data_IF_470577830597
#
_entry.id   IF_470577830597
#
_cell.length_a   1.000
_cell.length_b   1.000
_cell.length_c   1.000
_cell.angle_alpha   90.00
_cell.angle_beta   90.00
_cell.angle_gamma   90.00
#
_symmetry.space_group_name_H-M   'P 1'
#
loop_
_entity.id
_entity.type
_entity.pdbx_description
1 polymer ?
#
# COMPACT_ATOMS: atom_id res chain seq x y z
N UNK A 1 0.46 -19.71 21.89
CA UNK A 1 0.67 -18.03 21.20
C UNK A 1 -0.31 -17.37 20.48
N UNK A 2 -1.66 -18.25 19.88
CA UNK A 2 -2.52 -17.93 19.25
C UNK A 2 -3.96 -16.73 20.20
N UNK A 3 -3.94 -17.32 21.58
CA UNK A 3 -4.61 -16.44 22.46
C UNK A 3 -4.65 -15.03 22.54
N UNK A 4 -3.78 -14.53 22.14
CA UNK A 4 -3.21 -12.58 22.20
C UNK A 4 -3.54 -11.88 20.92
N UNK A 5 -3.35 -13.08 19.46
CA UNK A 5 -4.05 -12.38 18.51
C UNK A 5 -5.34 -12.09 18.14
N UNK A 6 -6.23 -13.36 19.10
CA UNK A 6 -7.77 -13.54 19.14
C UNK A 6 -8.41 -12.36 19.72
N UNK A 7 -7.76 -11.93 20.82
CA UNK A 7 -8.35 -11.08 22.01
C UNK A 7 -7.91 -9.70 21.54
N UNK A 8 -7.06 -8.96 20.14
CA UNK A 8 -6.92 -7.64 19.87
C UNK A 8 -7.88 -7.84 19.14
N UNK A 9 -7.96 -8.51 18.15
CA UNK A 9 -8.94 -8.86 16.44
C UNK A 9 -10.29 -8.33 17.06
N UNK A 10 -11.15 -9.19 18.58
CA UNK A 10 -11.86 -9.18 18.85
C UNK A 10 -12.21 -7.54 19.77
N UNK A 11 -10.87 -6.85 20.17
CA UNK A 11 -11.20 -5.76 21.03
C UNK A 11 -11.34 -4.87 19.51
N UNK A 12 -10.77 -5.01 18.41
CA UNK A 12 -10.66 -4.26 17.14
C UNK A 12 -12.21 -3.86 16.42
N UNK A 13 -12.27 -5.19 16.63
CA UNK A 13 -14.41 -5.59 16.34
C UNK A 13 -15.48 -4.49 16.91
N UNK A 14 -15.20 -4.67 18.27
CA UNK A 14 -15.74 -3.84 19.43
C UNK A 14 -15.53 -2.32 19.07
N UNK A 15 -14.54 -1.76 18.79
CA UNK A 15 -14.30 -0.14 18.69
C UNK A 15 -14.84 0.30 17.03
N UNK A 16 -14.70 -0.73 16.52
CA UNK A 16 -15.24 -0.79 14.94
C UNK A 16 -16.37 -0.73 15.09
N UNK A 17 -17.83 -1.78 15.44
CA UNK A 17 -18.72 -1.67 15.25
C UNK A 17 -19.43 -0.52 16.44
N UNK A 18 -18.65 -0.01 17.20
CA UNK A 18 -18.69 1.20 18.24
C UNK A 18 -19.20 2.26 17.06
N UNK A 19 -17.91 2.22 16.39
CA UNK A 19 -17.37 3.85 15.90
C UNK A 19 -19.01 3.71 14.63
N UNK A 20 -18.99 2.50 13.78
CA UNK A 20 -20.35 2.56 12.81
C UNK A 20 -21.33 3.11 13.31
N UNK A 21 -21.46 2.07 14.54
CA UNK A 21 -23.09 2.76 15.56
C UNK A 21 -23.15 4.17 15.80
N UNK A 22 -22.27 4.67 15.69
CA UNK A 22 -22.12 6.32 16.86
C UNK A 22 -22.27 6.91 15.68
N UNK A 23 -21.76 6.82 14.49
CA UNK A 23 -21.82 7.99 12.68
C UNK A 23 -22.68 7.03 12.57
N UNK A 24 -23.76 6.38 12.58
CA UNK A 24 -24.85 6.27 11.76
C UNK A 24 -24.75 5.23 10.79
N UNK A 25 -23.36 4.41 10.04
CA UNK A 25 -23.20 4.43 9.37
C UNK A 25 -23.69 2.89 8.91
N UNK A 26 -24.66 2.54 8.09
CA UNK A 26 -25.94 1.67 8.16
C UNK A 26 -25.71 0.97 6.62
N UNK A 27 -24.71 1.39 6.07
CA UNK A 27 -24.69 0.75 4.91
C UNK A 27 -23.88 -0.22 4.61
N UNK A 28 -24.17 -1.05 4.14
CA UNK A 28 -23.39 -3.00 3.67
C UNK A 28 -22.03 -2.36 3.12
N UNK A 29 -22.00 -1.40 2.22
CA UNK A 29 -20.79 -1.31 1.42
C UNK A 29 -19.90 -0.21 2.21
N UNK A 30 -18.89 0.69 2.22
CA UNK A 30 -17.94 1.03 2.72
C UNK A 30 -17.06 1.80 1.95
N UNK A 31 -17.59 2.89 1.36
CA UNK A 31 -16.30 3.51 0.36
C UNK A 31 -15.24 4.35 0.61
N UNK A 32 -14.19 4.23 0.02
CA UNK A 32 -12.69 4.48 0.23
C UNK A 32 -12.53 5.62 1.11
N UNK A 33 -13.78 6.60 0.77
CA UNK A 33 -13.59 7.76 1.37
C UNK A 33 -14.14 7.81 2.67
N UNK A 34 -15.06 6.86 3.01
CA UNK A 34 -15.47 6.65 4.50
C UNK A 34 -14.55 5.72 4.98
N UNK A 35 -13.71 5.05 4.97
CA UNK A 35 -12.40 3.84 4.88
C UNK A 35 -11.03 4.63 5.21
N UNK A 36 -11.16 5.95 4.38
CA UNK A 36 -9.87 7.12 4.67
C UNK A 36 -10.29 7.92 6.18
N UNK A 37 -11.65 7.95 6.02
CA UNK A 37 -12.03 9.25 7.35
C UNK A 37 -12.45 7.97 8.77
N UNK A 38 -12.51 6.70 8.32
CA UNK A 38 -12.64 6.05 9.76
C UNK A 38 -11.18 5.27 10.31
N UNK A 39 -10.25 5.24 9.12
CA UNK A 39 -8.68 5.32 9.16
C UNK A 39 -8.15 5.97 10.01
N UNK A 40 -8.24 7.48 9.82
CA UNK A 40 -7.48 8.74 10.41
C UNK A 40 -8.20 9.08 12.06
N UNK A 41 -9.74 8.13 11.70
CA UNK A 41 -10.30 8.23 13.27
C UNK A 41 -9.76 7.62 14.54
N UNK A 42 -9.48 6.27 13.68
CA UNK A 42 -8.90 5.15 14.77
C UNK A 42 -7.71 4.86 14.59
N UNK A 43 -6.33 6.06 14.39
CA UNK A 43 -5.21 6.06 14.00
C UNK A 43 -4.72 7.70 14.05
N UNK A 44 -4.97 8.41 15.01
CA UNK A 44 -4.87 9.44 14.83
C UNK A 44 -3.28 10.01 14.91
N UNK A 45 -2.61 10.99 13.49
CA UNK A 45 -1.52 11.23 13.26
C UNK A 45 -0.93 10.43 11.87
N UNK A 46 -1.59 9.28 11.76
CA UNK A 46 -1.49 8.73 10.72
C UNK A 46 -2.28 8.99 9.42
N UNK A 47 -1.77 9.44 8.17
CA UNK A 47 -2.59 9.45 6.91
C UNK A 47 -2.41 8.82 6.10
N UNK A 48 -3.43 8.73 4.99
CA UNK A 48 -2.88 7.58 3.85
C UNK A 48 -3.72 8.36 2.80
N UNK A 49 -3.37 8.46 1.33
CA UNK A 49 -3.68 8.94 0.19
C UNK A 49 -4.57 7.71 -0.24
N UNK A 50 -5.78 8.67 -0.79
CA UNK A 50 -7.14 7.47 -1.30
C UNK A 50 -6.45 6.63 -2.32
N UNK A 51 -5.65 7.16 -3.01
CA UNK A 51 -5.48 5.65 -3.84
C UNK A 51 -4.72 4.47 -3.15
N UNK A 52 -3.84 4.89 -2.14
CA UNK A 52 -3.78 3.97 -1.22
C UNK A 52 -4.59 3.18 -0.36
N UNK A 53 -5.95 3.65 0.25
CA UNK A 53 -6.90 3.13 0.57
C UNK A 53 -7.97 2.43 -0.86
N UNK A 54 -7.80 2.78 -1.93
CA UNK A 54 -8.15 2.31 -3.22
C UNK A 54 -7.25 0.58 -3.31
N UNK A 55 -6.21 1.01 -3.26
CA UNK A 55 -5.09 -0.53 -3.65
C UNK A 55 -5.37 -1.23 -2.21
N UNK A 56 -5.24 -0.89 -0.93
CA UNK A 56 -6.06 -1.73 -0.13
C UNK A 56 -7.09 -2.64 -0.26
N UNK A 57 -8.15 -1.96 -0.62
CA UNK A 57 -9.52 -2.68 -1.14
C UNK A 57 -9.58 -3.45 -2.11
N UNK A 58 -8.42 -3.29 -3.36
CA UNK A 58 -7.98 -3.99 -4.28
C UNK A 58 -7.46 -4.92 -3.97
N UNK A 59 -6.49 -5.08 -2.68
CA UNK A 59 -6.03 -6.41 -2.47
C UNK A 59 -6.35 -7.22 -1.91
N UNK A 60 -7.10 -7.01 -0.75
CA UNK A 60 -8.18 -7.39 0.20
C UNK A 60 -9.61 -8.17 -0.24
N UNK A 61 -10.21 -7.34 -1.01
CA UNK A 61 -11.87 -7.61 -1.28
C UNK A 61 -11.89 -8.39 -2.49
N UNK A 62 -12.48 -9.32 -2.77
CA UNK A 62 -12.83 -9.98 -3.53
C UNK A 62 -13.55 -8.88 -4.85
N UNK A 63 -13.99 -8.09 -4.82
CA UNK A 63 -14.38 -6.98 -5.48
C UNK A 63 -13.84 -5.42 -5.31
N UNK A 64 -14.16 -4.61 -6.34
CA UNK A 64 -13.74 -3.16 -6.26
C UNK A 64 -14.61 -2.31 -4.82
N UNK A 65 -15.37 -3.15 -4.40
CA UNK A 65 -16.06 -2.23 -3.28
C UNK A 65 -15.72 -3.03 -1.43
N UNK A 66 -15.41 -2.36 -0.69
CA UNK A 66 -15.57 -2.87 0.79
C UNK A 66 -16.34 -3.32 1.27
N UNK A 67 -17.05 -4.77 1.83
CA UNK A 67 -18.13 -4.76 2.76
C UNK A 67 -18.00 -4.63 4.14
N UNK A 68 -18.62 -4.55 5.32
CA UNK A 68 -19.00 -4.16 6.07
C UNK A 68 -17.69 -5.02 6.74
N UNK A 69 -17.58 -6.60 6.48
CA UNK A 69 -17.30 -7.76 6.99
C UNK A 69 -15.65 -8.21 6.96
N UNK A 70 -15.30 -6.78 5.56
CA UNK A 70 -14.05 -6.94 5.50
C UNK A 70 -13.23 -5.75 6.01
N UNK A 71 -13.78 -4.83 6.34
CA UNK A 71 -13.26 -3.81 6.67
C UNK A 71 -11.85 -3.39 7.64
N UNK A 72 -12.47 -4.69 8.55
CA UNK A 72 -10.71 -5.03 9.27
C UNK A 72 -9.87 -5.51 8.65
N UNK A 73 -9.70 -6.49 7.78
CA UNK A 73 -8.49 -6.76 6.33
C UNK A 73 -8.08 -5.45 5.96
N UNK A 74 -9.47 -5.00 5.12
CA UNK A 74 -8.84 -3.54 4.86
C UNK A 74 -7.75 -2.58 5.33
N UNK A 75 -8.55 -2.47 6.91
CA UNK A 75 -8.07 -1.25 7.82
C UNK A 75 -6.33 -2.15 8.03
N UNK A 76 -6.15 -3.24 8.52
CA UNK A 76 -4.81 -3.81 8.74
C UNK A 76 -3.84 -3.63 7.49
N UNK A 77 -4.64 -3.95 5.67
CA UNK A 77 -3.80 -3.62 4.79
C UNK A 77 -3.44 -2.04 4.43
N UNK A 78 -4.34 -1.13 4.98
CA UNK A 78 -4.14 0.12 5.01
C UNK A 78 -2.97 0.26 6.11
N UNK A 79 -3.07 -0.05 7.53
CA UNK A 79 -2.08 -0.16 8.54
C UNK A 79 -0.47 -0.67 8.00
N UNK A 80 -0.59 -1.69 7.42
CA UNK A 80 0.42 -2.30 6.48
C UNK A 80 1.10 -1.02 5.72
N UNK A 81 0.40 -0.65 4.40
CA UNK A 81 0.80 0.49 3.53
C UNK A 81 1.39 1.82 4.02
N UNK A 82 0.61 2.52 5.00
CA UNK A 82 1.39 3.68 5.80
C UNK A 82 2.35 3.31 6.97
N UNK A 83 2.51 2.14 7.09
CA UNK A 83 3.65 1.88 8.29
C UNK A 83 4.71 1.57 7.04
N UNK A 84 4.47 1.40 5.84
CA UNK A 84 5.83 1.13 4.28
C UNK A 84 5.89 2.47 4.00
N UNK A 85 5.13 3.20 3.84
CA UNK A 85 5.08 4.55 3.37
C UNK A 85 5.82 5.56 4.24
N UNK A 86 5.83 5.49 5.77
CA UNK A 86 6.72 6.06 6.73
C UNK A 86 7.85 6.12 6.44
N UNK A 87 8.62 4.84 5.87
CA UNK A 87 9.86 4.33 5.70
C UNK A 87 10.62 5.01 4.48
N UNK A 88 9.90 4.44 3.16
CA UNK A 88 9.81 4.70 2.19
C UNK A 88 9.49 6.25 1.89
N UNK A 89 9.61 6.94 2.40
CA UNK A 89 9.15 8.46 2.72
C UNK A 89 11.00 9.00 2.67
N UNK A 90 11.29 8.54 3.69
CA UNK A 90 13.10 8.97 4.07
C UNK A 90 14.06 8.19 2.94
N UNK A 91 13.85 7.01 2.16
CA UNK A 91 14.41 6.52 1.38
C UNK A 91 14.42 7.23 0.58
N UNK A 92 13.11 8.34 -0.09
CA UNK A 92 12.87 8.38 -1.31
C UNK A 92 13.60 10.07 -1.08
N UNK A 93 13.47 10.98 -0.22
CA UNK A 93 13.53 12.09 0.36
C UNK A 93 15.71 12.06 0.24
N UNK A 94 16.24 10.70 0.58
CA UNK A 94 17.61 10.64 0.28
C UNK A 94 18.38 10.68 -0.82
N UNK A 95 17.30 10.05 -1.79
CA UNK A 95 17.47 10.56 -3.35
C UNK A 95 17.08 11.73 -3.52
N UNK A 96 16.47 12.32 -3.73
CA UNK A 96 15.97 13.33 -3.97
C UNK A 96 16.92 14.56 -3.36
N UNK A 97 18.45 14.36 -3.17
CA UNK A 97 19.34 15.46 -2.80
C UNK A 97 19.41 16.90 -3.28
N UNK A 98 18.79 17.47 -4.06
CA UNK A 98 18.27 18.38 -4.30
C UNK A 98 16.98 19.09 -4.05
N UNK A 99 15.82 17.98 -2.83
CA UNK A 99 15.24 18.34 -2.52
C UNK A 99 13.98 18.68 -3.85
N UNK A 100 14.19 18.67 -4.43
CA UNK A 100 12.92 18.85 -5.26
C UNK A 100 11.77 18.46 -5.73
N UNK A 101 11.22 17.45 -4.84
CA UNK A 101 10.34 16.75 -4.57
C UNK A 101 10.02 15.80 -5.60
N UNK A 102 11.30 15.35 -6.24
CA UNK A 102 11.23 14.07 -7.44
C UNK A 102 12.52 13.56 -7.79
N UNK A 103 12.57 12.63 -8.11
CA UNK A 103 13.99 11.83 -8.31
C UNK A 103 13.68 11.79 -9.84
N UNK A 104 15.05 10.60 -10.58
CA UNK A 104 14.98 10.33 -11.78
C UNK A 104 14.83 9.01 -11.66
N UNK A 105 13.87 8.51 -13.26
CA UNK A 105 13.28 7.33 -13.40
C UNK A 105 14.56 6.09 -12.88
N UNK A 106 16.40 6.58 -12.83
CA UNK A 106 16.77 5.12 -12.42
C UNK A 106 16.70 5.65 -10.83
N UNK A 107 16.78 6.12 -10.30
CA UNK A 107 16.69 6.20 -8.65
C UNK A 107 15.11 5.86 -8.35
N UNK A 108 13.79 5.87 -9.21
CA UNK A 108 12.40 5.04 -8.89
C UNK A 108 12.90 3.65 -8.95
N UNK A 109 13.58 3.38 -9.95
CA UNK A 109 13.79 2.08 -10.20
C UNK A 109 14.69 1.08 -9.42
N UNK A 110 15.79 1.67 -8.89
CA UNK A 110 16.69 1.62 -7.62
C UNK A 110 15.43 1.14 -6.29
N UNK A 111 14.86 2.47 -6.04
CA UNK A 111 14.05 2.04 -4.97
C UNK A 111 13.05 0.91 -4.81
N UNK A 112 12.52 0.64 -6.01
CA UNK A 112 11.33 -0.35 -6.42
C UNK A 112 12.01 -1.52 -5.51
N UNK A 113 13.45 -1.66 -6.83
CA UNK A 113 14.09 -2.59 -6.83
C UNK A 113 14.51 -2.80 -4.79
N UNK A 114 15.04 -1.94 -4.42
CA UNK A 114 15.18 -2.05 -2.72
C UNK A 114 14.08 -2.87 -2.00
N UNK A 115 13.06 -2.38 -2.50
CA UNK A 115 11.57 -2.64 -1.15
C UNK A 115 11.40 -4.36 -1.71
N UNK A 116 10.97 -4.43 -3.31
CA UNK A 116 10.96 -6.14 -3.89
C UNK A 116 11.71 -7.00 -4.23
N UNK A 117 13.04 -6.66 -4.39
CA UNK A 117 14.26 -7.51 -4.53
C UNK A 117 13.80 -7.99 -5.67
N UNK A 118 14.32 -9.22 -5.38
CA UNK A 118 13.97 -9.42 -7.04
C UNK A 118 12.88 -9.68 -8.01
N UNK A 119 11.68 -9.37 -7.39
CA UNK A 119 10.41 -9.24 -7.71
C UNK A 119 10.18 -8.17 -8.46
N UNK A 120 11.10 -7.32 -8.32
CA UNK A 120 10.78 -5.36 -8.71
C UNK A 120 10.78 -5.92 -10.41
N UNK A 121 11.30 -7.28 -11.03
CA UNK A 121 11.36 -6.85 -12.57
C UNK A 121 10.38 -6.09 -13.05
N UNK A 122 8.92 -7.31 -12.66
CA UNK A 122 7.78 -6.93 -13.53
C UNK A 122 7.04 -5.39 -12.82
N UNK A 123 7.17 -4.98 -11.54
CA UNK A 123 6.42 -4.12 -11.42
C UNK A 123 7.41 -2.86 -11.84
N UNK A 124 8.51 -2.58 -11.99
CA UNK A 124 9.62 -1.69 -12.35
C UNK A 124 8.91 -1.42 -13.61
N UNK A 125 8.97 -2.68 -15.08
CA UNK A 125 8.53 -2.20 -15.94
C UNK A 125 7.43 -2.09 -16.36
N UNK A 126 6.22 -2.30 -15.57
CA UNK A 126 4.96 -1.97 -15.50
C UNK A 126 4.66 -0.32 -15.55
N UNK A 127 5.68 0.06 -14.10
CA UNK A 127 6.17 1.03 -13.61
C UNK A 127 6.30 1.98 -14.72
N UNK A 128 7.39 1.89 -15.38
CA UNK A 128 7.84 2.47 -16.71
C UNK A 128 7.14 2.68 -17.79
N UNK A 129 6.35 1.36 -18.01
CA UNK A 129 5.51 1.88 -19.36
C UNK A 129 4.50 2.73 -18.80
N UNK A 130 3.71 2.42 -17.92
CA UNK A 130 2.42 3.60 -17.66
C UNK A 130 2.70 5.09 -17.50
N UNK A 131 4.16 5.02 -17.62
CA UNK A 131 4.41 6.44 -17.29
C UNK A 131 3.67 7.71 -18.51
N UNK A 132 3.25 8.91 -18.51
CA UNK A 132 2.65 9.60 -19.23
C UNK A 132 3.84 10.13 -20.02
N UNK A 133 4.84 10.38 -19.33
CA UNK A 133 6.37 11.00 -19.91
C UNK A 133 7.33 10.54 -19.95
N UNK A 134 7.84 9.73 -20.15
CA UNK A 134 8.55 8.67 -20.55
C UNK A 134 10.51 10.07 -20.05
N UNK A 135 11.19 9.28 -19.30
CA UNK A 135 12.09 9.89 -19.01
C UNK A 135 12.27 11.15 -18.06
N UNK A 136 11.14 11.86 -17.82
CA UNK A 136 10.71 12.81 -16.76
C UNK A 136 10.80 12.19 -15.52
N UNK A 137 11.35 13.20 -14.46
CA UNK A 137 11.61 13.18 -12.81
C UNK A 137 9.43 12.16 -12.13
N UNK A 138 10.46 11.43 -11.43
CA UNK A 138 9.13 10.90 -10.54
C UNK A 138 9.36 11.41 -9.18
N UNK A 139 7.50 11.62 -8.85
CA UNK A 139 7.56 11.90 -7.54
C UNK A 139 7.09 10.71 -6.61
N UNK A 140 7.21 10.97 -5.41
CA UNK A 140 6.43 9.98 -4.75
C UNK A 140 5.42 9.30 -4.59
N UNK A 141 4.76 10.40 -5.11
CA UNK A 141 2.83 9.98 -4.97
C UNK A 141 2.62 9.41 -5.90
N UNK A 142 3.54 9.10 -7.25
CA UNK A 142 3.63 8.50 -8.57
C UNK A 142 4.17 7.21 -7.92
N UNK A 143 4.61 7.13 -7.51
CA UNK A 143 5.41 5.60 -6.91
C UNK A 143 4.79 4.72 -6.02
N UNK A 144 3.87 5.25 -5.15
CA UNK A 144 3.30 4.91 -3.66
C UNK A 144 3.05 4.07 -3.91
N UNK A 145 2.04 3.48 -5.24
CA UNK A 145 1.48 2.31 -5.15
C UNK A 145 2.29 1.35 -5.64
N UNK A 146 2.91 1.65 -6.02
CA UNK A 146 4.18 0.44 -6.40
C UNK A 146 4.79 0.03 -5.69
N UNK A 147 5.07 0.70 -4.34
CA UNK A 147 5.82 0.47 -3.69
C UNK A 147 5.33 -0.48 -2.76
N UNK A 148 4.28 0.22 -2.57
CA UNK A 148 3.41 -0.32 -1.40
C UNK A 148 2.81 -1.68 -1.98
N UNK A 149 2.70 -2.05 -3.16
CA UNK A 149 1.56 -3.38 -3.69
C UNK A 149 2.43 -4.63 -3.52
N UNK A 150 1.59 -5.41 -2.45
CA UNK A 150 2.50 -7.21 -2.67
C UNK A 150 2.87 -7.77 -4.03
N UNK A 151 4.45 -7.65 -4.34
CA UNK A 151 4.83 -8.53 -5.31
C UNK A 151 4.11 -9.88 -5.62
N UNK A 152 3.82 -10.08 -6.96
CA UNK A 152 2.98 -11.51 -7.68
C UNK A 152 4.34 -11.86 -6.98
N UNK A 153 4.38 -13.20 -6.24
CA UNK A 153 4.51 -14.23 -6.53
C UNK A 153 4.25 -14.99 -7.30
N UNK A 154 4.74 -14.20 -8.65
CA UNK A 154 5.02 -15.59 -9.95
C UNK A 154 6.09 -16.84 -9.37
N UNK A 155 5.45 -17.73 -9.52
CA UNK A 155 6.16 -18.62 -9.23
C UNK A 155 6.93 -18.81 -10.51
N UNK A 156 8.00 -18.16 -10.56
CA UNK A 156 9.13 -18.07 -11.39
C UNK A 156 9.62 -19.30 -11.38
N UNK A 157 9.61 -20.17 -12.44
CA UNK A 157 10.53 -21.30 -12.82
C UNK A 157 12.12 -21.66 -12.23
N UNK A 158 12.55 -22.12 -11.45
CA UNK A 158 14.18 -21.69 -11.43
C UNK A 158 14.81 -22.11 -12.92
N UNK A 159 14.45 -21.22 -13.08
CA UNK A 159 15.46 -21.11 -15.16
C UNK A 159 16.26 -19.64 -15.15
N UNK A 160 17.05 -19.06 -13.69
CA UNK A 160 17.85 -18.11 -13.81
C UNK A 160 19.17 -18.77 -13.64
N UNK A 161 19.47 -19.95 -13.96
CA UNK A 161 21.23 -20.87 -13.55
C UNK A 161 21.63 -20.13 -14.84
N UNK A 162 22.69 -19.69 -14.25
CA UNK A 162 24.16 -19.45 -14.84
C UNK A 162 23.93 -19.04 -16.15
N UNK A 163 24.30 -17.45 -15.92
CA UNK A 163 25.33 -17.01 -17.16
C UNK A 163 26.70 -16.22 -16.24
N UNK A 164 27.49 -17.16 -16.15
CA UNK A 164 28.70 -17.01 -16.33
C UNK A 164 29.41 -15.90 -17.52
N UNK A 165 29.54 -14.62 -17.38
CA UNK A 165 31.03 -14.39 -18.15
C UNK A 165 31.80 -14.04 -17.39
#
# INVERSE_FOLDING_TARGET
MASSSSERNEKEEEILSTYLRLNNITSQEISASELQTIYYNLRPGNSISLRQVLAAIQTTCFCDLCLRDEVIDVLNEIDRRSFLMQGLKWEFEMLDGENQGTITEEQACFLLKAVHGNYAKKNTREFLSSRPIPGSRVSLQELEIWLCNPCDLELSDESDLDVKI
#
